data_IF_123328301040
#
_entry.id   IF_123328301040
#
_cell.length_a   1.000
_cell.length_b   1.000
_cell.length_c   1.000
_cell.angle_alpha   90.00
_cell.angle_beta   90.00
_cell.angle_gamma   90.00
#
_symmetry.space_group_name_H-M   'P 1'
#
loop_
_entity.id
_entity.type
_entity.pdbx_description
1 polymer ?
#
# COMPACT_ATOMS: atom_id res chain seq x y z
N UNK A 1 21.23 -51.78 83.27
CA UNK A 1 20.99 -50.82 82.64
C UNK A 1 22.38 -50.86 81.62
N UNK A 2 21.73 -51.21 80.27
CA UNK A 2 20.62 -51.37 79.57
C UNK A 2 20.44 -49.63 79.05
N UNK A 3 20.54 -49.23 77.88
CA UNK A 3 20.48 -49.96 76.32
C UNK A 3 20.82 -48.60 75.46
N UNK A 4 20.70 -49.31 74.12
CA UNK A 4 20.10 -49.17 73.06
C UNK A 4 21.38 -49.72 71.48
N UNK A 5 20.54 -50.61 71.00
CA UNK A 5 20.80 -50.55 69.76
C UNK A 5 19.41 -51.58 69.24
N UNK A 6 19.01 -51.20 67.58
CA UNK A 6 20.26 -51.41 66.54
C UNK A 6 19.97 -50.67 65.20
N UNK A 7 21.09 -50.35 64.43
CA UNK A 7 20.82 -50.92 62.78
C UNK A 7 19.81 -50.04 61.71
N UNK A 8 20.58 -49.54 60.67
CA UNK A 8 19.46 -48.79 59.19
C UNK A 8 18.93 -47.38 59.41
N UNK A 9 18.62 -46.81 58.67
CA UNK A 9 18.39 -47.28 57.26
C UNK A 9 19.75 -45.84 56.05
N UNK A 10 19.70 -46.02 55.06
CA UNK A 10 19.99 -44.89 54.05
C UNK A 10 19.04 -44.49 53.22
N UNK A 11 18.56 -43.19 53.24
CA UNK A 11 17.55 -42.89 52.03
C UNK A 11 18.33 -41.72 51.04
N UNK A 12 18.42 -42.06 49.52
CA UNK A 12 18.92 -41.08 49.19
C UNK A 12 18.36 -39.84 48.66
N UNK A 13 18.62 -38.45 48.55
CA UNK A 13 17.83 -37.50 48.20
C UNK A 13 17.49 -37.32 46.67
N UNK A 14 16.19 -36.67 47.02
CA UNK A 14 15.29 -36.52 45.40
C UNK A 14 14.74 -34.87 45.45
N UNK A 15 14.41 -34.70 43.96
CA UNK A 15 14.58 -33.43 43.99
C UNK A 15 13.61 -32.58 44.13
N UNK A 16 13.39 -31.72 44.30
CA UNK A 16 12.08 -30.73 44.39
C UNK A 16 11.96 -30.30 43.52
N UNK A 17 10.45 -30.27 42.37
CA UNK A 17 9.76 -29.77 41.40
C UNK A 17 9.70 -28.22 41.48
N UNK A 18 10.30 -27.09 41.56
CA UNK A 18 9.82 -26.02 41.37
C UNK A 18 8.81 -25.31 40.34
N UNK A 19 8.02 -25.27 40.04
CA UNK A 19 6.82 -25.69 38.98
C UNK A 19 5.45 -24.71 39.06
N UNK A 20 6.02 -23.38 38.95
CA UNK A 20 4.70 -22.93 39.15
C UNK A 20 3.96 -22.21 37.79
N UNK A 21 3.02 -22.36 37.98
CA UNK A 21 2.56 -22.47 36.49
C UNK A 21 1.43 -20.89 36.75
N UNK A 22 2.68 -20.47 35.88
CA UNK A 22 2.17 -18.88 34.99
C UNK A 22 0.67 -19.03 34.16
N UNK A 23 -0.05 -19.05 34.34
CA UNK A 23 -1.32 -18.79 33.70
C UNK A 23 -1.26 -17.46 32.53
N UNK A 24 -0.82 -18.34 31.49
CA UNK A 24 -0.62 -17.36 29.74
C UNK A 24 -1.59 -16.88 29.68
N UNK A 25 -2.18 -15.47 30.13
CA UNK A 25 -3.05 -14.44 30.50
C UNK A 25 -3.08 -14.24 28.47
N UNK A 26 -4.04 -15.16 27.53
CA UNK A 26 -3.71 -14.87 25.83
C UNK A 26 -4.05 -13.19 25.46
N UNK A 27 -3.34 -12.34 25.78
CA UNK A 27 -3.43 -10.88 24.92
C UNK A 27 -3.83 -10.86 23.65
N UNK A 28 -5.01 -10.67 23.60
CA UNK A 28 -5.28 -10.83 22.50
C UNK A 28 -4.80 -9.70 21.34
N UNK A 29 -4.09 -10.32 20.45
CA UNK A 29 -2.62 -9.35 19.72
C UNK A 29 -3.89 -7.87 18.49
N UNK A 30 -4.22 -6.96 19.31
CA UNK A 30 -4.47 -6.00 18.45
C UNK A 30 -3.83 -5.83 16.80
N UNK A 31 -4.36 -6.71 15.92
CA UNK A 31 -3.89 -6.26 14.36
C UNK A 31 -4.04 -5.24 14.16
N UNK A 32 -3.47 -4.04 14.52
CA UNK A 32 -3.18 -2.84 13.94
C UNK A 32 -3.09 -2.76 12.73
N UNK A 33 -3.98 -2.83 11.81
CA UNK A 33 -4.33 -3.12 10.46
C UNK A 33 -3.94 -1.49 9.47
N UNK A 34 -3.23 -1.34 8.70
CA UNK A 34 -2.45 0.49 8.14
C UNK A 34 -4.13 0.42 7.73
N UNK A 35 -3.91 1.61 7.84
CA UNK A 35 -5.37 2.77 7.16
C UNK A 35 -4.88 3.67 6.37
N UNK A 36 -5.14 4.36 5.35
CA UNK A 36 -4.94 4.80 4.48
C UNK A 36 -6.47 5.83 4.04
N UNK A 37 -6.37 6.88 3.11
CA UNK A 37 -7.68 7.71 2.82
C UNK A 37 -8.33 7.62 1.37
N UNK A 38 -9.71 7.08 1.03
CA UNK A 38 -10.17 6.75 0.20
C UNK A 38 -10.03 7.68 -1.02
N UNK A 39 -9.60 7.20 -2.45
CA UNK A 39 -8.73 7.83 -3.55
C UNK A 39 -10.10 8.37 -4.32
N UNK A 40 -9.86 9.42 -5.33
CA UNK A 40 -11.10 9.84 -5.75
C UNK A 40 -11.43 8.97 -7.03
N UNK A 41 -12.58 8.21 -7.27
CA UNK A 41 -13.20 7.78 -8.61
C UNK A 41 -13.10 9.02 -9.42
N UNK A 42 -12.52 8.97 -11.12
CA UNK A 42 -13.05 9.57 -12.00
C UNK A 42 -13.17 9.12 -13.25
N UNK A 43 -14.05 9.89 -14.55
CA UNK A 43 -14.00 8.87 -15.56
C UNK A 43 -12.73 8.56 -15.99
N UNK A 44 -12.61 7.20 -16.92
CA UNK A 44 -11.22 7.61 -17.84
C UNK A 44 -11.29 8.32 -19.09
N UNK A 45 -12.05 8.12 -19.52
CA UNK A 45 -12.24 9.18 -21.14
C UNK A 45 -12.14 10.56 -20.70
N UNK A 46 -13.00 10.78 -19.81
CA UNK A 46 -12.94 12.43 -19.47
C UNK A 46 -11.49 12.86 -18.95
N UNK A 47 -10.91 11.97 -18.45
CA UNK A 47 -9.90 12.43 -17.49
C UNK A 47 -8.60 12.48 -19.05
N UNK A 48 -8.82 11.36 -19.82
CA UNK A 48 -7.41 10.81 -20.87
C UNK A 48 -7.62 12.12 -21.75
N UNK A 49 -8.77 12.45 -22.48
CA UNK A 49 -8.95 13.10 -23.64
C UNK A 49 -10.05 14.40 -23.27
N UNK A 50 -11.13 14.13 -22.58
CA UNK A 50 -12.11 15.31 -22.14
C UNK A 50 -11.39 16.64 -21.70
N UNK A 51 -10.91 16.23 -20.59
CA UNK A 51 -10.69 17.35 -19.81
C UNK A 51 -9.49 18.26 -20.44
N UNK A 52 -8.09 17.13 -20.90
CA UNK A 52 -6.77 17.58 -22.00
C UNK A 52 -7.57 18.64 -23.15
N UNK A 53 -8.53 18.40 -23.74
CA UNK A 53 -8.89 18.98 -24.61
C UNK A 53 -9.37 19.78 -24.30
N UNK A 54 -10.02 19.88 -23.63
CA UNK A 54 -11.23 21.26 -23.26
C UNK A 54 -9.52 22.64 -22.40
N UNK A 55 -8.32 21.57 -21.61
CA UNK A 55 -7.37 22.65 -21.21
C UNK A 55 -5.87 22.99 -22.26
N UNK A 56 -5.99 22.18 -23.37
CA UNK A 56 -5.45 22.57 -24.14
C UNK A 56 -3.98 21.57 -23.57
N UNK A 57 -4.06 20.81 -22.90
CA UNK A 57 -3.37 19.99 -22.54
C UNK A 57 -2.98 19.63 -20.79
N UNK A 58 -2.44 20.89 -20.33
CA UNK A 58 -2.82 21.04 -18.93
C UNK A 58 -2.95 20.84 -17.84
N UNK A 59 -4.46 19.99 -18.40
CA UNK A 59 -4.72 18.94 -16.90
C UNK A 59 -4.39 18.01 -17.10
N UNK A 60 -3.55 17.06 -17.63
CA UNK A 60 -2.54 16.20 -17.30
C UNK A 60 -1.48 16.29 -16.49
N UNK A 61 -1.36 17.20 -16.37
CA UNK A 61 -0.47 17.52 -15.01
C UNK A 61 -1.24 18.25 -13.92
N UNK A 62 -1.84 18.28 -13.92
CA UNK A 62 -2.86 18.50 -12.70
C UNK A 62 -3.67 17.34 -12.53
N UNK A 63 -3.88 16.38 -13.39
CA UNK A 63 -4.59 14.90 -13.41
C UNK A 63 -2.79 14.12 -12.66
N UNK A 64 -1.73 14.39 -12.83
CA UNK A 64 -0.36 13.46 -12.56
C UNK A 64 -0.15 13.61 -10.94
N UNK A 65 -0.62 14.89 -10.62
CA UNK A 65 -0.05 15.64 -9.49
C UNK A 65 -0.94 15.13 -8.67
N UNK A 66 -2.14 14.84 -8.92
CA UNK A 66 -3.63 14.69 -8.14
C UNK A 66 -3.69 13.08 -7.74
N UNK A 67 -3.10 12.46 -8.64
CA UNK A 67 -2.87 10.96 -8.50
C UNK A 67 -1.81 10.45 -7.52
N UNK A 68 -0.73 11.29 -8.07
CA UNK A 68 0.75 10.87 -6.84
C UNK A 68 0.10 11.14 -5.27
N UNK A 69 -0.54 12.42 -5.56
CA UNK A 69 -0.94 12.73 -3.90
C UNK A 69 -2.44 11.62 -3.15
N UNK A 70 -3.16 11.23 -4.20
CA UNK A 70 -4.03 10.55 -3.69
C UNK A 70 -3.82 8.98 -3.21
N UNK A 71 -2.33 8.57 -4.20
CA UNK A 71 -1.60 7.32 -3.78
C UNK A 71 -0.74 7.47 -2.52
N UNK A 72 -0.18 8.47 -2.56
CA UNK A 72 0.52 8.88 -1.03
C UNK A 72 -0.31 8.69 0.26
N UNK A 73 -1.30 9.77 -0.33
CA UNK A 73 -2.77 9.41 0.86
C UNK A 73 -3.10 8.10 1.17
N UNK A 74 -3.09 7.25 0.22
CA UNK A 74 -3.85 6.01 0.51
C UNK A 74 -2.79 5.39 1.00
N UNK A 75 -1.46 5.10 0.57
CA UNK A 75 -0.30 4.07 1.47
C UNK A 75 0.57 4.93 1.76
N UNK A 76 0.82 5.72 3.21
CA UNK A 76 1.32 6.62 3.85
C UNK A 76 2.93 6.04 4.08
N UNK A 77 2.69 4.41 3.92
CA UNK A 77 4.33 3.80 4.22
C UNK A 77 4.84 4.28 2.75
N UNK A 78 4.15 4.59 1.74
CA UNK A 78 4.72 4.68 0.09
C UNK A 78 5.50 6.28 0.20
N UNK A 79 7.04 6.20 0.33
CA UNK A 79 7.83 7.42 0.21
C UNK A 79 7.24 7.92 -1.42
N UNK A 80 6.13 8.73 -1.74
CA UNK A 80 6.22 9.16 -3.17
C UNK A 80 6.48 10.45 -2.84
N UNK A 81 6.83 11.29 -4.02
CA UNK A 81 6.80 12.91 -4.24
C UNK A 81 5.87 13.62 -5.23
N UNK A 82 4.72 13.58 -5.28
CA UNK A 82 4.00 14.30 -6.18
C UNK A 82 4.27 15.57 -6.53
N UNK A 83 5.20 16.77 -6.00
CA UNK A 83 5.71 18.04 -6.16
C UNK A 83 7.02 17.20 -7.08
N UNK A 84 7.89 16.63 -6.64
CA UNK A 84 9.09 16.07 -7.59
C UNK A 84 8.62 15.65 -8.68
N UNK A 85 7.22 15.01 -9.29
CA UNK A 85 6.80 13.81 -9.89
C UNK A 85 6.32 14.89 -11.23
N UNK A 86 5.65 16.00 -10.48
CA UNK A 86 5.02 17.08 -11.59
C UNK A 86 6.47 17.91 -11.70
N UNK A 87 7.11 18.35 -11.12
CA UNK A 87 8.48 19.07 -11.29
C UNK A 87 9.23 18.18 -12.76
N UNK A 88 9.23 17.22 -12.63
CA UNK A 88 10.04 15.99 -13.61
C UNK A 88 9.19 16.20 -14.72
N UNK A 89 7.47 16.49 -14.90
CA UNK A 89 7.01 16.43 -16.14
C UNK A 89 6.82 17.89 -16.70
N UNK A 90 7.05 18.72 -15.95
CA UNK A 90 7.14 20.13 -16.52
C UNK A 90 8.50 20.30 -16.91
N UNK A 91 9.80 19.97 -15.98
CA UNK A 91 10.99 21.07 -16.75
C UNK A 91 12.12 19.58 -17.64
N UNK A 92 11.60 18.34 -17.40
CA UNK A 92 12.45 17.23 -17.69
C UNK A 92 11.35 16.30 -19.08
N UNK A 93 10.03 17.38 -19.17
CA UNK A 93 9.00 16.69 -19.86
C UNK A 93 9.44 16.21 -21.47
N UNK A 94 10.13 17.11 -22.16
CA UNK A 94 10.89 17.18 -23.08
C UNK A 94 12.16 16.37 -23.60
N UNK A 95 12.53 15.96 -22.68
CA UNK A 95 13.51 14.75 -22.18
C UNK A 95 12.81 13.00 -22.95
N UNK A 96 11.69 13.19 -23.10
CA UNK A 96 11.25 11.27 -23.39
C UNK A 96 11.15 10.45 -22.50
N UNK A 97 12.76 10.16 -21.57
CA UNK A 97 13.71 9.44 -20.89
C UNK A 97 13.07 9.26 -19.35
N UNK A 98 12.94 10.88 -19.02
CA UNK A 98 12.28 11.09 -17.57
C UNK A 98 10.86 11.06 -17.62
N UNK A 99 9.89 11.06 -18.56
CA UNK A 99 8.50 10.99 -18.86
C UNK A 99 8.06 9.60 -18.55
N UNK A 100 9.00 8.80 -19.52
CA UNK A 100 8.97 7.14 -19.84
C UNK A 100 9.40 6.07 -18.19
N UNK A 101 10.03 6.67 -17.69
CA UNK A 101 10.88 6.55 -15.79
C UNK A 101 9.33 6.90 -15.17
N UNK A 102 9.08 7.97 -15.34
CA UNK A 102 7.99 8.65 -14.14
C UNK A 102 6.49 7.70 -14.73
N UNK A 103 6.05 7.74 -15.42
CA UNK A 103 4.90 6.40 -15.82
C UNK A 103 5.52 5.20 -15.28
N UNK A 104 6.31 4.63 -15.70
CA UNK A 104 6.61 3.60 -15.23
C UNK A 104 6.74 3.10 -13.76
N UNK A 105 7.27 4.17 -12.86
CA UNK A 105 7.36 4.46 -11.66
C UNK A 105 5.56 4.44 -10.90
N UNK A 106 4.99 5.28 -11.55
CA UNK A 106 3.78 5.32 -11.40
C UNK A 106 2.89 3.93 -11.98
N UNK A 107 2.98 3.52 -12.86
CA UNK A 107 2.61 1.93 -12.82
C UNK A 107 2.72 1.24 -11.62
N UNK A 108 4.11 1.26 -10.99
CA UNK A 108 4.90 0.43 -9.80
C UNK A 108 3.48 0.96 -8.58
N UNK A 109 3.54 2.43 -8.43
CA UNK A 109 2.81 2.96 -7.40
C UNK A 109 1.26 2.29 -7.78
N UNK A 110 0.54 2.33 -8.74
CA UNK A 110 -0.58 1.76 -8.96
C UNK A 110 -0.69 0.52 -8.47
N UNK A 111 0.00 -0.56 -9.02
CA UNK A 111 0.30 -1.94 -8.98
C UNK A 111 0.22 -2.25 -7.38
N UNK A 112 0.91 -1.92 -6.43
CA UNK A 112 1.42 -1.78 -5.11
C UNK A 112 0.11 -1.12 -4.44
N UNK A 113 -0.55 -0.25 -4.80
CA UNK A 113 -2.07 0.14 -4.15
C UNK A 113 -2.89 -0.63 -4.18
N UNK A 114 -2.69 -1.33 -5.57
CA UNK A 114 -3.81 -2.82 -5.83
C UNK A 114 -3.22 -3.79 -4.61
N UNK A 115 -2.42 -3.98 -4.38
CA UNK A 115 -1.60 -5.21 -3.40
C UNK A 115 -2.19 -4.81 -1.95
N UNK A 116 -1.79 -3.34 -1.79
CA UNK A 116 -2.71 -2.56 -0.62
C UNK A 116 -4.00 -3.07 -0.28
N UNK A 117 -4.45 -2.85 -1.08
CA UNK A 117 -5.88 -2.76 -1.27
C UNK A 117 -6.45 -4.49 -0.81
N UNK A 118 -5.45 -5.47 -1.14
CA UNK A 118 -5.64 -7.08 -1.18
C UNK A 118 -6.26 -7.02 -2.90
N UNK A 119 -6.01 -6.53 -3.78
CA UNK A 119 -6.51 -6.69 -5.19
C UNK A 119 -5.34 -7.80 -5.73
N UNK A 120 -5.79 -8.64 -6.96
CA UNK A 120 -5.11 -8.93 -8.02
C UNK A 120 -4.58 -8.05 -8.57
N UNK A 121 -3.05 -8.19 -8.78
CA UNK A 121 -1.90 -7.04 -9.28
C UNK A 121 -2.45 -7.04 -10.81
N UNK A 122 -2.76 -5.69 -11.48
CA UNK A 122 -3.33 -5.83 -12.62
C UNK A 122 -3.05 -4.95 -13.48
N UNK A 123 -2.46 -3.79 -13.07
CA UNK A 123 -1.16 -2.72 -13.41
C UNK A 123 -0.18 -3.16 -14.05
N UNK A 124 -0.07 -3.53 -15.28
CA UNK A 124 1.60 -3.22 -15.36
C UNK A 124 2.31 -2.11 -15.76
N UNK A 125 3.44 -2.02 -15.06
CA UNK A 125 3.95 -0.62 -15.45
C UNK A 125 4.67 -0.96 -16.82
N UNK A 126 4.76 -1.69 -17.55
CA UNK A 126 5.92 -1.73 -18.74
C UNK A 126 4.40 -1.20 -19.93
N UNK A 127 3.17 -1.40 -19.40
CA UNK A 127 2.06 -1.30 -20.30
C UNK A 127 1.75 0.28 -19.97
N UNK A 128 1.43 0.39 -18.50
CA UNK A 128 1.86 1.79 -18.20
C UNK A 128 2.80 3.20 -19.33
N UNK A 129 3.99 2.86 -19.31
CA UNK A 129 4.94 2.96 -20.25
C UNK A 129 4.62 2.80 -21.46
N UNK A 130 4.39 2.11 -22.40
CA UNK A 130 4.29 1.60 -23.63
C UNK A 130 3.34 2.40 -24.23
N UNK A 131 1.40 2.60 -23.34
CA UNK A 131 0.74 2.76 -23.69
C UNK A 131 0.65 4.83 -23.85
N UNK A 132 1.83 5.28 -23.50
CA UNK A 132 2.14 6.38 -23.36
C UNK A 132 2.28 6.98 -24.93
N UNK A 133 3.07 6.16 -26.10
CA UNK A 133 3.50 6.32 -27.27
C UNK A 133 1.65 5.83 -28.05
N UNK A 134 0.85 5.06 -27.68
CA UNK A 134 -0.42 5.18 -27.70
C UNK A 134 -1.39 6.10 -27.90
N UNK A 135 -1.59 7.74 -28.37
CA UNK A 135 -2.40 8.49 -28.35
C UNK A 135 -2.24 8.94 -26.46
N UNK A 136 -1.46 8.88 -26.13
CA UNK A 136 -1.75 8.84 -24.42
C UNK A 136 -2.65 7.81 -23.47
N UNK A 137 -2.75 6.80 -23.93
CA UNK A 137 -3.65 5.98 -23.47
C UNK A 137 -3.11 5.23 -22.07
N UNK A 138 -2.26 5.46 -21.72
CA UNK A 138 -1.49 5.52 -20.34
C UNK A 138 -2.29 6.01 -19.69
N UNK A 139 -2.76 7.28 -19.60
CA UNK A 139 -3.44 8.32 -18.90
C UNK A 139 -5.09 7.79 -18.71
N UNK A 140 -5.85 6.96 -19.65
CA UNK A 140 -6.76 5.96 -19.20
C UNK A 140 -6.41 4.95 -18.68
N UNK A 141 -5.95 4.16 -19.15
CA UNK A 141 -5.24 3.01 -18.44
C UNK A 141 -5.22 3.02 -17.15
N UNK A 142 -4.40 4.03 -16.60
CA UNK A 142 -3.50 4.04 -14.92
C UNK A 142 -4.76 4.75 -14.15
N UNK A 143 -6.01 5.57 -14.74
CA UNK A 143 -7.14 5.89 -14.53
C UNK A 143 -8.19 4.52 -14.00
N UNK A 144 -8.11 3.68 -15.14
CA UNK A 144 -9.05 2.73 -15.09
C UNK A 144 -8.64 1.65 -14.28
N UNK A 145 -6.97 1.37 -13.74
CA UNK A 145 -6.40 0.52 -12.79
C UNK A 145 -6.74 1.25 -11.48
N UNK A 146 -6.70 2.42 -11.27
CA UNK A 146 -6.89 3.41 -10.39
C UNK A 146 -7.93 3.00 -9.51
N UNK A 147 -9.39 2.89 -10.22
CA UNK A 147 -10.85 2.79 -10.10
C UNK A 147 -11.12 1.42 -9.91
N UNK A 148 -9.81 0.33 -10.19
CA UNK A 148 -10.25 -0.94 -9.32
C UNK A 148 -10.24 -0.28 -7.76
N UNK A 149 -9.00 0.13 -7.68
CA UNK A 149 -8.68 0.23 -5.95
C UNK A 149 -9.84 0.97 -5.60
N UNK A 150 -10.29 2.07 -5.99
CA UNK A 150 -11.53 2.67 -5.60
C UNK A 150 -12.51 1.56 -5.29
N UNK A 151 -13.03 0.94 -6.62
CA UNK A 151 -14.05 0.09 -6.50
C UNK A 151 -14.19 -1.01 -5.26
N UNK A 152 -12.99 -1.13 -4.53
CA UNK A 152 -12.63 -1.71 -3.74
C UNK A 152 -13.43 -1.38 -2.37
N UNK A 153 -13.46 -0.32 -2.01
CA UNK A 153 -14.06 0.54 -1.02
C UNK A 153 -15.28 0.97 -1.18
N UNK A 154 -16.24 0.67 -2.43
CA UNK A 154 -17.50 1.35 -2.75
C UNK A 154 -17.64 2.66 -2.42
N UNK A 155 -18.67 3.30 -2.42
CA UNK A 155 -19.16 4.57 -2.40
C UNK A 155 -18.54 4.96 -0.92
N UNK A 156 -17.02 4.78 -0.71
CA UNK A 156 -16.67 5.71 0.15
C UNK A 156 -16.25 7.16 0.19
N UNK A 157 -16.66 8.13 0.74
CA UNK A 157 -15.92 9.60 0.70
C UNK A 157 -14.92 9.82 0.22
N UNK A 158 -13.89 10.76 -1.23
CA UNK A 158 -12.97 10.62 -0.76
C UNK A 158 -12.25 11.38 0.07
N UNK A 159 -10.78 11.07 0.39
CA UNK A 159 -10.50 11.69 1.66
C UNK A 159 -11.17 11.35 3.24
N UNK A 160 -12.11 9.87 3.46
CA UNK A 160 -12.36 9.66 4.50
C UNK A 160 -11.16 8.23 4.73
N UNK A 161 -11.39 8.20 6.07
CA UNK A 161 -10.12 7.03 6.21
C UNK A 161 -10.24 5.79 6.33
N UNK A 162 -9.70 4.67 5.74
CA UNK A 162 -9.53 3.75 5.31
C UNK A 162 -9.17 3.10 5.97
N UNK A 163 -8.93 1.44 5.70
CA UNK A 163 -8.17 -0.03 6.23
C UNK A 163 -7.90 -0.52 5.18
N UNK A 164 -6.34 -0.56 4.94
CA UNK A 164 -5.84 -1.71 3.76
C UNK A 164 -5.90 -2.83 4.40
N UNK A 165 -5.61 -4.01 3.30
CA UNK A 165 -5.46 -5.18 3.70
C UNK A 165 -4.37 -5.70 3.86
N UNK A 166 -3.41 -5.53 3.72
CA UNK A 166 -1.70 -5.70 3.69
C UNK A 166 -0.92 -4.69 3.66
#
# INVERSE_FOLDING_TARGET
MDDIKPTAEATPGAVAPAGGAVAAAAGAAVSVRPTGLAMKRRGPVAVWLGLPLVTLGIYQLVWYYKIHKELQEFDRRRVLNPTGSLLVMIFLGWTLIAPLISFHNTGKAIADAQRAAGLPVTCSPAASTFLTFVFGLNTWYMQRQLNLVVAAYGDTAPGTEIHLAA
#
